data_IF_151387527305
#
_entry.id   IF_151387527305
#
_cell.length_a   1.000
_cell.length_b   1.000
_cell.length_c   1.000
_cell.angle_alpha   90.00
_cell.angle_beta   90.00
_cell.angle_gamma   90.00
#
_symmetry.space_group_name_H-M   'P 1'
#
loop_
_entity.id
_entity.type
_entity.pdbx_description
1 polymer ?
#
# COMPACT_ATOMS: atom_id res chain seq x y z
N UNK A 1 40.98 -19.03 52.34
CA UNK A 1 42.75 -19.19 51.64
C UNK A 1 43.05 -17.85 52.53
N UNK A 2 43.68 -17.72 53.33
CA UNK A 2 44.31 -16.73 54.21
C UNK A 2 45.82 -17.13 53.71
N UNK A 3 46.10 -15.43 52.90
CA UNK A 3 46.91 -15.28 51.77
C UNK A 3 48.44 -15.02 53.08
N UNK A 4 49.12 -15.69 53.37
CA UNK A 4 49.74 -15.16 54.68
C UNK A 4 51.55 -13.98 53.73
N UNK A 5 50.68 -12.80 53.81
CA UNK A 5 51.31 -11.58 52.99
C UNK A 5 52.30 -12.01 53.70
N UNK A 6 53.34 -12.22 52.86
CA UNK A 6 55.15 -12.27 53.12
C UNK A 6 55.42 -10.62 53.17
N UNK A 7 54.99 -10.03 54.51
CA UNK A 7 55.98 -8.61 55.07
C UNK A 7 57.12 -8.71 54.87
N UNK A 8 57.62 -7.89 53.47
CA UNK A 8 58.98 -7.60 53.21
C UNK A 8 59.78 -7.03 54.10
N UNK A 9 60.61 -8.18 54.90
CA UNK A 9 61.44 -7.91 55.87
C UNK A 9 62.33 -6.66 55.44
N UNK A 10 62.11 -5.47 55.87
CA UNK A 10 63.26 -4.54 55.62
C UNK A 10 65.00 -4.59 55.89
N UNK A 11 65.70 -5.09 54.61
CA UNK A 11 67.09 -5.13 54.75
C UNK A 11 67.40 -4.38 54.53
N UNK A 12 68.89 -3.22 55.15
CA UNK A 12 69.44 -2.68 54.83
C UNK A 12 70.22 -2.92 53.98
N UNK A 13 70.42 -1.96 52.84
CA UNK A 13 71.05 -2.21 51.90
C UNK A 13 72.54 -1.66 51.81
N UNK A 14 73.01 -1.70 52.65
CA UNK A 14 74.38 -1.20 53.15
C UNK A 14 75.14 -2.70 53.71
N UNK A 15 74.46 -3.32 54.54
CA UNK A 15 74.90 -4.36 55.33
C UNK A 15 74.17 -5.79 54.97
N UNK A 16 73.06 -5.56 54.43
CA UNK A 16 71.90 -6.69 54.32
C UNK A 16 71.14 -7.57 55.44
N UNK A 17 71.46 -7.12 56.31
CA UNK A 17 70.83 -7.30 57.83
C UNK A 17 68.76 -6.53 58.22
N UNK A 18 67.89 -7.28 59.01
CA UNK A 18 67.21 -6.69 59.00
C UNK A 18 66.98 -5.44 59.60
N UNK A 19 65.87 -4.66 59.63
CA UNK A 19 65.50 -3.86 60.51
C UNK A 19 66.25 -3.43 61.67
N UNK A 20 66.24 -4.67 62.45
CA UNK A 20 66.19 -4.86 64.20
C UNK A 20 67.86 -4.39 64.37
N UNK A 21 68.71 -4.29 62.81
CA UNK A 21 70.43 -4.56 63.13
C UNK A 21 70.79 -2.88 62.78
N UNK A 22 69.49 -2.26 62.22
CA UNK A 22 69.97 -0.84 61.68
C UNK A 22 70.34 0.38 62.71
N UNK A 23 70.67 -0.31 63.85
CA UNK A 23 71.27 0.68 64.81
C UNK A 23 72.77 1.12 65.24
N UNK A 24 73.12 -0.44 64.71
CA UNK A 24 74.56 -1.05 65.09
C UNK A 24 75.02 -1.19 63.54
N UNK A 25 74.68 -0.78 62.18
CA UNK A 25 74.98 -0.44 60.51
C UNK A 25 76.33 0.43 60.90
N UNK A 26 77.17 0.16 60.52
CA UNK A 26 78.45 1.43 60.32
C UNK A 26 78.00 2.66 59.27
N UNK A 27 76.96 2.79 58.33
CA UNK A 27 76.19 4.02 58.08
C UNK A 27 74.91 3.87 58.26
N UNK A 28 73.94 4.27 59.38
CA UNK A 28 72.64 3.99 59.99
C UNK A 28 71.74 4.95 58.70
N UNK A 29 72.62 6.12 58.29
CA UNK A 29 71.93 7.59 57.87
C UNK A 29 71.55 6.80 56.18
N UNK A 30 72.34 5.90 55.43
CA UNK A 30 71.86 5.39 54.35
C UNK A 30 70.78 3.90 54.15
N UNK A 31 70.74 3.49 55.37
CA UNK A 31 69.51 2.67 56.33
C UNK A 31 68.52 3.41 56.14
N UNK A 32 68.25 4.18 56.62
CA UNK A 32 66.93 5.16 57.01
C UNK A 32 66.49 6.06 55.81
N UNK A 33 67.30 6.64 54.98
CA UNK A 33 67.56 7.36 53.71
C UNK A 33 66.53 5.91 52.72
N UNK A 34 66.75 4.96 52.67
CA UNK A 34 66.39 4.03 51.88
C UNK A 34 64.84 3.55 52.25
N UNK A 35 64.91 3.47 53.52
CA UNK A 35 63.66 3.04 54.31
C UNK A 35 62.38 4.27 53.92
N UNK A 36 62.93 5.61 54.04
CA UNK A 36 62.13 6.97 53.73
C UNK A 36 61.80 6.37 52.36
N UNK A 37 62.69 6.49 51.64
CA UNK A 37 63.16 6.39 50.17
C UNK A 37 61.67 5.45 49.99
N UNK A 38 61.42 4.04 50.42
CA UNK A 38 60.11 2.97 50.21
C UNK A 38 59.32 3.55 50.71
N UNK A 39 59.03 4.37 51.90
CA UNK A 39 58.06 5.43 52.05
C UNK A 39 57.52 6.10 51.09
N UNK A 40 57.87 7.02 50.74
CA UNK A 40 57.38 8.19 49.87
C UNK A 40 57.34 6.94 48.42
N UNK A 41 57.69 6.08 47.93
CA UNK A 41 57.32 5.43 46.68
C UNK A 41 56.08 4.80 47.10
N UNK A 42 55.87 4.27 48.63
CA UNK A 42 54.68 3.41 48.74
C UNK A 42 53.32 4.67 48.90
N UNK A 43 53.60 5.79 49.54
CA UNK A 43 53.08 7.07 49.58
C UNK A 43 52.53 7.14 48.46
N UNK A 44 53.26 7.68 47.67
CA UNK A 44 52.74 8.02 45.65
C UNK A 44 52.12 6.67 45.36
N UNK A 45 52.23 5.77 45.12
CA UNK A 45 51.68 4.48 44.51
C UNK A 45 50.30 4.80 45.39
N UNK A 46 50.22 4.64 45.98
CA UNK A 46 48.73 4.81 46.83
C UNK A 46 48.13 5.88 46.60
N UNK A 47 48.55 6.83 46.78
CA UNK A 47 47.99 8.28 45.86
C UNK A 47 47.75 8.34 44.67
N UNK A 48 48.17 7.26 43.88
CA UNK A 48 47.96 7.08 42.49
C UNK A 48 46.91 6.51 42.23
N UNK A 49 46.79 5.71 43.11
CA UNK A 49 45.96 4.38 43.19
C UNK A 49 43.95 4.69 43.57
N UNK A 50 44.44 5.48 44.61
CA UNK A 50 43.47 7.00 44.95
C UNK A 50 43.17 7.80 43.79
N UNK A 51 43.84 7.89 42.84
CA UNK A 51 43.59 9.21 42.20
C UNK A 51 42.34 8.28 41.28
N UNK A 52 43.72 7.06 40.62
CA UNK A 52 42.84 6.33 39.63
C UNK A 52 41.16 5.47 39.94
N UNK A 53 41.24 5.49 40.99
CA UNK A 53 39.61 5.10 41.69
C UNK A 53 38.71 5.98 41.74
N UNK A 54 39.06 7.40 42.01
CA UNK A 54 38.50 8.35 41.72
C UNK A 54 38.03 8.84 40.11
N UNK A 55 39.05 8.50 39.50
CA UNK A 55 39.06 8.69 37.95
C UNK A 55 37.54 7.57 37.42
N UNK A 56 37.95 6.52 38.02
CA UNK A 56 37.06 5.30 37.56
C UNK A 56 35.57 5.50 38.51
N UNK A 57 35.60 6.44 39.65
CA UNK A 57 33.89 6.62 39.72
C UNK A 57 33.44 7.25 39.12
N UNK A 58 33.97 8.65 39.01
CA UNK A 58 33.61 9.56 37.81
C UNK A 58 33.03 9.05 36.68
N UNK A 59 33.37 8.03 36.22
CA UNK A 59 33.20 7.25 34.69
C UNK A 59 32.12 6.26 35.34
N UNK A 60 32.02 5.14 36.21
CA UNK A 60 30.75 4.79 36.68
C UNK A 60 29.70 5.84 36.70
N UNK A 61 30.04 6.77 37.60
CA UNK A 61 28.37 7.74 37.83
C UNK A 61 28.18 8.15 36.32
N UNK A 62 28.95 8.81 35.33
CA UNK A 62 28.44 9.24 34.11
C UNK A 62 27.82 7.80 33.10
N UNK A 63 28.72 6.69 33.47
CA UNK A 63 27.90 5.49 32.61
C UNK A 63 26.38 5.49 33.39
N UNK A 64 26.23 5.49 34.74
CA UNK A 64 24.95 5.66 35.19
C UNK A 64 23.66 6.60 34.72
N UNK A 65 23.89 7.79 34.78
CA UNK A 65 23.63 8.78 33.94
C UNK A 65 22.87 8.64 32.55
N UNK A 66 24.32 8.00 31.55
CA UNK A 66 23.64 7.27 30.30
C UNK A 66 22.74 6.73 30.27
N UNK A 67 22.70 5.12 31.25
CA UNK A 67 22.09 4.14 31.51
C UNK A 67 20.39 4.89 31.39
N UNK A 68 20.75 5.54 32.33
CA UNK A 68 18.87 6.22 33.21
C UNK A 68 18.82 7.27 31.43
N UNK A 69 19.64 8.15 30.82
CA UNK A 69 18.80 8.89 29.55
C UNK A 69 18.16 7.50 28.44
N UNK A 70 18.90 6.58 28.30
CA UNK A 70 18.85 5.81 27.58
C UNK A 70 17.51 4.65 28.06
N UNK A 71 17.00 5.03 28.78
CA UNK A 71 15.87 3.93 29.87
C UNK A 71 14.55 4.80 29.57
N UNK A 72 14.85 6.47 29.70
CA UNK A 72 14.23 7.07 29.40
C UNK A 72 13.14 6.95 27.66
N UNK A 73 14.45 7.20 26.95
CA UNK A 73 14.34 7.25 25.44
C UNK A 73 13.83 6.11 25.44
N UNK A 74 14.02 4.91 25.89
CA UNK A 74 13.69 3.40 25.29
C UNK A 74 11.54 3.42 25.59
N UNK A 75 11.66 4.09 26.89
CA UNK A 75 10.40 4.40 27.90
C UNK A 75 9.36 5.01 26.45
N UNK A 76 9.88 6.25 25.98
CA UNK A 76 9.23 7.46 25.18
C UNK A 76 8.77 6.53 24.50
N UNK A 77 10.11 5.95 23.09
CA UNK A 77 9.70 4.98 22.13
C UNK A 77 9.04 3.91 22.18
N UNK A 78 8.57 3.23 23.11
CA UNK A 78 7.60 2.13 23.53
C UNK A 78 6.60 3.03 23.72
N UNK A 79 6.16 3.85 24.15
CA UNK A 79 4.82 4.58 24.39
C UNK A 79 4.30 5.05 22.88
N UNK A 80 5.21 6.03 22.25
CA UNK A 80 5.09 6.18 20.86
C UNK A 80 4.77 4.92 19.72
N UNK A 81 5.23 3.76 20.14
CA UNK A 81 4.91 2.58 19.06
C UNK A 81 3.81 2.02 19.19
N UNK A 82 3.16 1.68 20.56
CA UNK A 82 2.14 1.38 20.96
C UNK A 82 0.69 2.44 20.32
N UNK A 83 0.84 3.86 20.60
CA UNK A 83 0.68 4.88 19.77
C UNK A 83 0.13 4.24 18.36
N UNK A 84 1.54 4.17 17.39
CA UNK A 84 1.21 4.14 15.73
C UNK A 84 0.33 2.46 15.59
N UNK A 85 1.06 2.18 16.19
CA UNK A 85 0.11 0.69 16.15
C UNK A 85 -1.30 0.64 16.49
N UNK A 86 -2.01 1.92 17.56
CA UNK A 86 -3.19 1.52 17.63
C UNK A 86 -4.17 2.63 16.69
N UNK A 87 -2.96 3.67 16.40
CA UNK A 87 -3.59 4.30 14.98
C UNK A 87 -3.60 3.55 13.69
N UNK A 88 -2.22 2.64 13.57
CA UNK A 88 -2.39 2.01 12.24
C UNK A 88 -3.62 0.75 12.52
N UNK A 89 -3.94 0.18 13.60
CA UNK A 89 -5.39 -0.46 13.60
C UNK A 89 -6.36 -0.26 13.67
N UNK A 90 -6.90 1.34 13.86
CA UNK A 90 -8.09 2.16 13.44
C UNK A 90 -8.37 2.33 11.62
N UNK A 91 -7.17 2.70 11.43
CA UNK A 91 -6.73 3.33 9.81
C UNK A 91 -6.99 2.31 9.09
N UNK A 92 -6.45 1.09 9.54
CA UNK A 92 -6.69 0.11 8.93
C UNK A 92 -8.67 -0.70 8.63
N UNK A 93 -9.07 -0.88 9.87
CA UNK A 93 -10.80 -1.07 10.23
C UNK A 93 -11.04 -0.20 9.38
N UNK A 94 -10.71 0.97 9.51
CA UNK A 94 -11.97 2.15 8.43
C UNK A 94 -12.15 1.23 7.26
N UNK A 95 -10.81 1.22 6.82
CA UNK A 95 -10.23 1.27 5.30
C UNK A 95 -11.10 -0.43 4.75
N UNK A 96 -11.06 -1.21 6.05
CA UNK A 96 -11.90 -2.91 5.77
C UNK A 96 -13.28 -2.38 5.51
N UNK A 97 -13.82 -1.33 6.67
CA UNK A 97 -15.42 -0.42 6.31
C UNK A 97 -15.37 -0.74 4.71
N UNK A 98 -14.36 0.65 4.43
CA UNK A 98 -14.92 1.65 2.96
C UNK A 98 -15.08 0.23 1.77
N UNK A 99 -13.87 -0.86 1.77
CA UNK A 99 -13.81 -1.62 1.17
C UNK A 99 -14.87 -2.79 0.87
N UNK A 100 -15.91 -2.72 2.01
CA UNK A 100 -16.79 -3.39 2.60
C UNK A 100 -17.86 -2.97 1.57
N UNK A 101 -18.09 -1.53 1.95
CA UNK A 101 -19.15 -0.64 1.10
C UNK A 101 -18.83 -0.55 -0.21
N UNK A 102 -17.50 -0.58 -0.93
CA UNK A 102 -17.12 -0.48 -2.27
C UNK A 102 -18.03 -1.99 -3.36
N UNK A 103 -17.95 -2.82 -2.11
CA UNK A 103 -17.42 -4.60 -2.91
C UNK A 103 -19.49 -4.60 -3.14
N UNK A 104 -20.40 -3.78 -1.45
CA UNK A 104 -21.85 -4.07 -1.53
C UNK A 104 -22.26 -3.07 -3.08
N UNK A 105 -21.99 -1.67 -3.20
CA UNK A 105 -22.08 -0.82 -4.34
C UNK A 105 -21.89 -1.65 -5.31
N UNK A 106 -20.88 -2.32 -5.89
CA UNK A 106 -20.22 -3.10 -7.20
C UNK A 106 -21.32 -4.33 -7.39
N UNK A 107 -21.65 -4.88 -6.07
CA UNK A 107 -23.10 -5.85 -6.59
C UNK A 107 -23.84 -5.44 -6.88
N UNK A 108 -24.75 -4.10 -6.37
CA UNK A 108 -25.78 -3.60 -6.59
C UNK A 108 -25.68 -3.12 -8.22
N UNK A 109 -24.51 -2.73 -8.37
CA UNK A 109 -24.69 -2.32 -9.88
C UNK A 109 -24.45 -3.31 -10.79
N UNK A 110 -23.88 -4.20 -10.59
CA UNK A 110 -23.93 -5.88 -11.27
C UNK A 110 -25.43 -5.88 -11.41
N UNK A 111 -26.02 -5.89 -10.81
CA UNK A 111 -27.74 -6.62 -10.06
C UNK A 111 -28.06 -5.72 -11.06
N UNK A 112 -27.90 -4.39 -10.69
CA UNK A 112 -29.03 -3.21 -11.53
C UNK A 112 -28.66 -3.98 -13.44
N UNK A 113 -27.54 -3.58 -13.28
CA UNK A 113 -27.12 -4.02 -14.96
C UNK A 113 -27.87 -5.41 -15.44
N UNK A 114 -27.63 -6.73 -14.92
CA UNK A 114 -28.26 -7.94 -14.97
C UNK A 114 -29.57 -7.31 -15.10
N UNK A 115 -30.71 -6.84 -14.48
CA UNK A 115 -31.98 -6.61 -14.42
C UNK A 115 -32.50 -5.88 -15.57
N UNK A 116 -31.75 -4.63 -16.02
CA UNK A 116 -31.83 -3.56 -17.06
C UNK A 116 -31.43 -4.43 -18.83
N UNK A 117 -30.38 -5.09 -18.65
CA UNK A 117 -29.34 -5.38 -19.98
C UNK A 117 -30.07 -6.86 -20.14
N UNK A 118 -31.05 -7.43 -20.68
CA UNK A 118 -31.11 -8.48 -20.65
C UNK A 118 -30.10 -9.25 -22.22
N UNK A 119 -29.76 -10.13 -22.82
CA UNK A 119 -28.96 -10.37 -23.83
C UNK A 119 -29.87 -10.23 -25.07
N UNK A 120 -31.01 -10.12 -24.99
CA UNK A 120 -31.69 -9.42 -26.10
C UNK A 120 -31.80 -7.75 -26.62
N UNK A 121 -31.92 -7.26 -25.15
CA UNK A 121 -31.48 -5.58 -25.33
C UNK A 121 -29.61 -5.36 -25.64
N UNK A 122 -29.10 -6.21 -25.03
CA UNK A 122 -27.96 -5.99 -25.57
C UNK A 122 -27.38 -6.38 -26.71
N UNK A 123 -27.96 -7.46 -27.71
CA UNK A 123 -27.58 -7.68 -29.13
C UNK A 123 -28.10 -6.54 -29.98
N UNK A 124 -29.35 -6.23 -29.44
CA UNK A 124 -30.21 -4.92 -30.59
C UNK A 124 -29.23 -3.43 -30.13
N UNK A 125 -28.72 -3.29 -29.10
CA UNK A 125 -27.68 -2.35 -28.93
C UNK A 125 -26.00 -2.90 -29.98
N UNK A 126 -25.78 -4.22 -29.77
CA UNK A 126 -24.54 -4.48 -30.36
C UNK A 126 -25.14 -4.05 -31.84
N UNK A 127 -26.19 -4.80 -31.95
CA UNK A 127 -26.09 -4.69 -33.84
C UNK A 127 -26.27 -3.11 -33.97
N UNK A 128 -27.54 -2.36 -33.14
CA UNK A 128 -27.07 -0.57 -33.77
C UNK A 128 -25.67 0.04 -33.97
N UNK A 129 -25.10 -0.70 -33.06
CA UNK A 129 -23.34 -0.27 -33.16
C UNK A 129 -22.71 -1.08 -34.34
N UNK A 130 -22.99 -1.91 -34.60
CA UNK A 130 -22.63 -2.39 -36.05
C UNK A 130 -23.15 -1.90 -36.93
N UNK A 131 -24.30 -1.01 -37.52
CA UNK A 131 -24.66 -1.00 -38.49
C UNK A 131 -24.32 0.53 -38.14
N UNK A 132 -23.15 1.15 -37.52
CA UNK A 132 -23.48 3.28 -37.22
C UNK A 132 -21.46 2.53 -37.94
N UNK A 133 -20.87 1.44 -37.36
CA UNK A 133 -19.30 1.36 -37.49
C UNK A 133 -19.07 0.33 -38.99
N UNK A 134 -20.16 -0.49 -39.39
CA UNK A 134 -19.41 -1.28 -40.34
C UNK A 134 -20.11 -1.12 -41.96
N UNK A 135 -21.72 0.03 -41.44
CA UNK A 135 -22.42 0.10 -42.74
C UNK A 135 -22.76 1.78 -42.99
N UNK A 136 -21.93 2.52 -41.91
CA UNK A 136 -21.63 3.57 -42.26
C UNK A 136 -23.13 4.85 -42.06
N UNK A 137 -24.43 3.75 -41.14
CA UNK A 137 -25.40 4.40 -40.59
C UNK A 137 -25.62 5.60 -39.82
N UNK A 138 -24.76 6.57 -39.41
CA UNK A 138 -24.55 6.98 -38.28
C UNK A 138 -26.08 7.93 -38.13
N UNK A 139 -26.00 8.29 -36.97
CA UNK A 139 -27.07 9.23 -36.69
C UNK A 139 -27.40 10.29 -37.71
N UNK A 140 -26.21 10.90 -38.37
CA UNK A 140 -27.15 12.08 -39.30
C UNK A 140 -27.57 11.50 -40.08
N UNK A 141 -27.17 10.57 -40.74
CA UNK A 141 -27.82 9.51 -42.40
C UNK A 141 -29.35 9.10 -41.55
N UNK A 142 -29.51 8.97 -40.69
CA UNK A 142 -30.66 8.34 -40.46
C UNK A 142 -31.88 9.55 -39.99
N UNK A 143 -31.15 10.94 -39.69
CA UNK A 143 -31.83 12.35 -40.14
C UNK A 143 -32.16 12.90 -41.51
N UNK A 144 -31.83 12.01 -42.47
CA UNK A 144 -32.01 12.19 -43.68
C UNK A 144 -33.43 11.68 -44.24
N UNK A 145 -33.66 10.55 -43.13
CA UNK A 145 -35.41 10.08 -43.18
C UNK A 145 -36.46 10.76 -42.94
N UNK A 146 -37.11 11.21 -43.28
CA UNK A 146 -38.37 11.69 -42.87
C UNK A 146 -39.82 11.45 -42.79
N UNK A 147 -39.87 10.01 -43.81
CA UNK A 147 -41.10 9.57 -44.12
C UNK A 147 -41.57 7.83 -43.51
N UNK A 148 -40.50 7.80 -42.32
CA UNK A 148 -40.64 6.59 -41.82
C UNK A 148 -39.79 5.17 -42.23
N UNK A 149 -39.01 5.96 -42.81
CA UNK A 149 -38.41 4.72 -44.01
C UNK A 149 -37.65 3.76 -42.96
N UNK A 150 -36.95 4.17 -41.42
CA UNK A 150 -36.40 3.44 -40.71
C UNK A 150 -37.43 2.38 -39.99
N UNK A 151 -38.48 3.02 -39.89
CA UNK A 151 -39.18 1.61 -38.90
C UNK A 151 -40.01 1.32 -40.50
N UNK A 152 -40.19 1.33 -41.66
CA UNK A 152 -40.97 0.77 -42.43
C UNK A 152 -39.67 -0.84 -42.87
N UNK A 153 -38.25 -0.12 -43.08
CA UNK A 153 -36.93 -1.52 -43.29
C UNK A 153 -37.17 -2.47 -42.06
N UNK A 154 -37.53 -1.80 -40.41
CA UNK A 154 -37.59 -1.94 -39.12
C UNK A 154 -38.72 -3.60 -39.52
N UNK A 155 -39.99 -2.72 -39.77
CA UNK A 155 -40.96 -3.93 -40.35
C UNK A 155 -41.15 -5.22 -41.21
N UNK A 156 -40.46 -4.61 -42.50
CA UNK A 156 -39.53 -6.15 -43.37
C UNK A 156 -39.10 -6.79 -42.71
N UNK A 157 -38.08 -6.71 -41.78
CA UNK A 157 -37.57 -7.85 -40.75
C UNK A 157 -38.49 -8.10 -39.46
N UNK A 158 -39.11 -7.28 -39.24
CA UNK A 158 -39.69 -8.09 -37.98
C UNK A 158 -40.77 -9.10 -38.89
N UNK A 159 -41.39 -9.32 -39.78
CA UNK A 159 -42.07 -9.74 -40.50
C UNK A 159 -41.86 -10.97 -41.36
N UNK A 160 -40.14 -10.91 -41.65
CA UNK A 160 -39.41 -11.80 -42.10
C UNK A 160 -39.45 -13.03 -41.35
N UNK A 161 -40.49 -13.95 -41.17
CA UNK A 161 -40.41 -15.18 -40.83
C UNK A 161 -40.16 -16.63 -41.41
N UNK A 162 -40.00 -17.90 -40.74
CA UNK A 162 -39.68 -19.04 -41.32
C UNK A 162 -40.56 -19.55 -42.37
N UNK A 163 -41.87 -18.66 -42.09
CA UNK A 163 -42.75 -19.21 -43.37
C UNK A 163 -42.14 -18.76 -44.89
N UNK A 164 -41.76 -17.67 -45.00
CA UNK A 164 -41.62 -16.95 -46.09
C UNK A 164 -39.72 -17.01 -46.10
N UNK A 165 -39.50 -18.03 -46.72
CA UNK A 165 -37.80 -18.47 -46.96
C UNK A 165 -37.70 -17.18 -47.08
N UNK A 166 -36.15 -16.89 -46.38
CA UNK A 166 -35.60 -15.70 -46.11
C UNK A 166 -34.62 -15.46 -46.73
N UNK A 167 -34.46 -16.12 -48.06
CA UNK A 167 -33.43 -15.38 -49.19
C UNK A 167 -34.33 -14.99 -50.13
N UNK A 168 -35.61 -14.65 -49.81
CA UNK A 168 -35.96 -13.87 -51.17
C UNK A 168 -36.31 -12.24 -51.54
N UNK A 169 -36.58 -12.09 -52.45
CA UNK A 169 -36.78 -10.72 -53.03
C UNK A 169 -37.11 -9.50 -51.76
N UNK A 170 -36.65 -8.39 -51.30
CA UNK A 170 -37.62 -7.74 -50.00
C UNK A 170 -38.93 -7.57 -50.47
N UNK A 171 -39.54 -7.47 -49.09
CA UNK A 171 -41.52 -7.09 -49.27
C UNK A 171 -41.59 -5.98 -49.69
N UNK A 172 -42.41 -5.51 -50.57
CA UNK A 172 -42.89 -4.58 -51.09
C UNK A 172 -42.75 -3.01 -50.39
N UNK A 173 -42.86 -3.25 -49.03
CA UNK A 173 -43.58 -1.85 -48.43
C UNK A 173 -41.14 -1.93 -48.01
N UNK A 174 -40.19 -2.32 -48.43
CA UNK A 174 -39.33 -1.97 -48.05
C UNK A 174 -38.80 -0.77 -48.60
N UNK A 175 -37.87 0.21 -48.59
CA UNK A 175 -37.90 1.16 -48.44
C UNK A 175 -36.61 1.76 -49.32
N UNK A 176 -35.17 0.90 -49.55
CA UNK A 176 -34.11 0.66 -50.11
C UNK A 176 -33.98 -0.30 -50.92
N UNK A 177 -32.96 -0.14 -51.99
CA UNK A 177 -32.53 -1.31 -52.94
C UNK A 177 -32.19 -2.18 -52.22
N UNK A 178 -32.85 -3.53 -53.59
CA UNK A 178 -32.58 -4.67 -52.92
C UNK A 178 -31.45 -5.23 -52.66
N UNK A 179 -30.68 -4.53 -52.77
CA UNK A 179 -28.88 -5.21 -52.50
C UNK A 179 -28.78 -4.86 -50.95
N UNK A 180 -29.84 -4.38 -50.51
CA UNK A 180 -29.49 -3.42 -48.98
C UNK A 180 -30.57 -4.31 -47.88
N UNK A 181 -31.32 -5.01 -48.72
CA UNK A 181 -32.17 -6.49 -48.27
C UNK A 181 -30.92 -7.45 -47.83
N UNK A 182 -31.12 -7.77 -46.79
CA UNK A 182 -30.00 -9.11 -45.82
C UNK A 182 -30.63 -9.48 -44.85
N UNK A 183 -31.57 -10.02 -45.59
CA UNK A 183 -32.26 -11.46 -44.08
C UNK A 183 -31.36 -12.38 -43.64
N UNK A 184 -31.56 -13.48 -42.36
CA UNK A 184 -30.60 -14.29 -42.12
C UNK A 184 -31.62 -15.02 -41.43
N UNK A 185 -32.21 -15.19 -40.35
CA UNK A 185 -32.78 -15.92 -39.39
C UNK A 185 -33.86 -14.99 -38.41
N UNK A 186 -34.81 -15.33 -37.83
CA UNK A 186 -35.68 -14.88 -37.32
C UNK A 186 -35.15 -14.09 -36.21
N UNK A 187 -34.32 -15.18 -35.03
CA UNK A 187 -33.84 -13.97 -34.37
C UNK A 187 -33.10 -12.91 -34.52
N UNK A 188 -32.15 -13.33 -35.98
CA UNK A 188 -31.23 -12.03 -36.17
C UNK A 188 -32.00 -10.84 -36.93
N UNK A 189 -33.25 -11.21 -37.23
CA UNK A 189 -33.74 -10.16 -38.53
C UNK A 189 -34.40 -9.41 -37.06
N UNK A 190 -35.16 -10.02 -35.74
CA UNK A 190 -35.69 -9.11 -34.79
C UNK A 190 -34.70 -8.76 -34.29
N UNK A 191 -33.31 -8.59 -34.54
CA UNK A 191 -32.38 -7.65 -33.72
C UNK A 191 -32.15 -6.54 -34.95
N UNK A 192 -32.34 -6.60 -35.84
CA UNK A 192 -31.77 -5.77 -37.13
C UNK A 192 -33.08 -4.78 -37.07
N UNK A 193 -34.34 -5.10 -37.16
CA UNK A 193 -35.55 -4.93 -36.72
C UNK A 193 -35.51 -3.57 -35.40
N UNK A 194 -34.70 -4.33 -34.65
CA UNK A 194 -35.01 -3.45 -33.11
C UNK A 194 -33.99 -2.31 -33.40
N UNK A 195 -33.16 -2.80 -34.02
CA UNK A 195 -31.63 -1.62 -34.13
C UNK A 195 -32.13 -0.53 -34.62
N UNK A 196 -32.95 -0.47 -36.07
CA UNK A 196 -33.50 0.37 -37.14
C UNK A 196 -34.80 0.87 -36.27
N UNK A 197 -35.84 0.37 -35.36
CA UNK A 197 -36.79 0.55 -34.49
C UNK A 197 -35.93 2.19 -33.42
N UNK A 198 -34.61 1.59 -33.13
CA UNK A 198 -34.10 2.06 -31.60
C UNK A 198 -33.13 3.74 -32.53
N UNK A 199 -32.57 3.28 -33.92
CA UNK A 199 -32.60 4.15 -34.73
C UNK A 199 -33.73 5.31 -35.07
N UNK A 200 -34.83 5.04 -35.67
CA UNK A 200 -35.87 6.01 -35.55
C UNK A 200 -36.38 6.50 -34.41
N UNK A 201 -36.42 6.02 -33.23
CA UNK A 201 -36.51 6.71 -31.58
C UNK A 201 -35.39 7.82 -31.58
N UNK A 202 -34.01 7.51 -31.82
CA UNK A 202 -33.14 7.94 -31.41
C UNK A 202 -33.42 9.75 -32.78
N UNK A 203 -33.68 9.52 -34.09
CA UNK A 203 -34.05 10.46 -34.96
C UNK A 203 -34.77 11.50 -34.83
N UNK A 204 -35.96 10.59 -33.83
CA UNK A 204 -37.37 11.32 -33.48
C UNK A 204 -37.04 12.41 -31.98
N UNK A 205 -36.37 12.06 -31.45
CA UNK A 205 -35.99 12.23 -30.35
C UNK A 205 -34.81 13.64 -30.30
N UNK A 206 -34.23 13.48 -31.40
CA UNK A 206 -33.31 14.41 -31.76
C UNK A 206 -33.91 15.47 -32.11
N UNK A 207 -34.93 15.29 -33.39
CA UNK A 207 -35.72 16.04 -34.34
C UNK A 207 -37.10 16.81 -33.47
N UNK A 208 -37.10 16.06 -32.00
CA UNK A 208 -37.90 16.92 -30.94
C UNK A 208 -37.10 17.62 -30.05
N UNK A 209 -35.81 17.78 -30.04
CA UNK A 209 -34.86 18.14 -28.88
C UNK A 209 -34.95 17.34 -27.58
N UNK A 210 -35.34 16.10 -27.44
CA UNK A 210 -35.28 15.32 -26.38
C UNK A 210 -34.00 15.18 -25.96
N UNK A 211 -33.15 15.54 -25.15
CA UNK A 211 -31.92 14.73 -24.93
C UNK A 211 -31.53 14.00 -24.03
N UNK A 212 -31.14 12.84 -23.88
CA UNK A 212 -30.94 11.73 -22.47
C UNK A 212 -30.25 12.57 -22.06
N UNK A 213 -30.46 13.43 -20.85
CA UNK A 213 -29.40 13.24 -19.54
C UNK A 213 -28.91 12.04 -19.16
N UNK A 214 -27.89 11.84 -19.50
CA UNK A 214 -27.08 10.37 -18.89
C UNK A 214 -26.62 11.37 -17.26
N UNK A 215 -27.63 10.53 -16.16
CA UNK A 215 -27.08 10.24 -15.12
C UNK A 215 -25.79 9.99 -14.76
#
# INVERSE_FOLDING_TARGET
MGDSGDYSDCYCPHCGEGEEHFAECADPETAWKAQQDKIDALVEALEKAQSANAAQDDHINQQQDRIEQLEKGHQEAAKQITSWSRMAKQNIAEREKDIAELDAARQRIAELESRAVTAAAADVLAERKRQVTADGWTPGHDDEYEHGELADAAGCYALSSELFDCAGEPPRPWPWPDGWWKPTNRRRDLVKAGALILAEIERLDRAAGIKVEAE
#
